data_IF_584084337445
#
_entry.id   IF_584084337445
#
_cell.length_a   1.000
_cell.length_b   1.000
_cell.length_c   1.000
_cell.angle_alpha   90.00
_cell.angle_beta   90.00
_cell.angle_gamma   90.00
#
_symmetry.space_group_name_H-M   'P 1'
#
loop_
_entity.id
_entity.type
_entity.pdbx_description
1 polymer ?
#
# COMPACT_ATOMS: atom_id res chain seq x y z
N UNK A 1 -17.22 7.61 -7.07
CA UNK A 1 -16.61 6.96 -6.25
C UNK A 1 -15.97 8.08 -5.38
N UNK A 2 -16.06 7.90 -4.24
CA UNK A 2 -15.18 8.31 -2.80
C UNK A 2 -13.93 7.42 -2.10
N UNK A 3 -12.94 8.43 -2.42
CA UNK A 3 -11.55 7.38 -2.15
C UNK A 3 -11.39 8.01 -0.40
N UNK A 4 -10.85 7.36 0.20
CA UNK A 4 -9.85 7.79 1.43
C UNK A 4 -8.43 7.43 1.18
N UNK A 5 -7.42 8.77 1.06
CA UNK A 5 -5.88 8.15 0.90
C UNK A 5 -5.16 8.67 1.98
N UNK A 6 -4.73 7.62 2.61
CA UNK A 6 -3.73 7.73 4.09
C UNK A 6 -2.34 8.35 4.08
N UNK A 7 -2.08 9.37 4.07
CA UNK A 7 -0.28 9.89 3.58
C UNK A 7 -0.69 10.32 2.25
N UNK A 8 -1.74 11.21 2.12
CA UNK A 8 -2.26 11.45 0.45
C UNK A 8 -1.04 12.58 0.22
N UNK A 9 -0.25 13.41 0.79
CA UNK A 9 0.95 14.08 0.53
C UNK A 9 2.60 13.67 0.30
N UNK A 10 2.46 12.18 1.01
CA UNK A 10 3.48 11.45 0.96
C UNK A 10 4.20 11.16 -0.49
N UNK A 11 5.15 10.66 -0.60
CA UNK A 11 5.53 10.21 -2.35
C UNK A 11 4.64 9.27 -3.15
N UNK A 12 4.33 8.26 -2.02
CA UNK A 12 3.18 7.17 -2.69
C UNK A 12 1.82 7.65 -3.02
N UNK A 13 1.32 8.41 -1.84
CA UNK A 13 0.50 9.34 -1.76
C UNK A 13 -0.15 10.33 -2.21
N UNK A 14 0.90 10.83 -2.93
CA UNK A 14 0.65 12.31 -3.76
C UNK A 14 0.07 11.60 -5.07
N UNK A 15 0.49 10.62 -5.72
CA UNK A 15 0.56 9.75 -6.82
C UNK A 15 -0.61 9.48 -6.99
N UNK A 16 -1.41 8.34 -6.27
CA UNK A 16 -2.43 7.60 -5.74
C UNK A 16 -3.58 9.10 -5.56
N UNK A 17 -3.18 10.60 -5.29
CA UNK A 17 -4.29 11.21 -4.93
C UNK A 17 -4.26 11.66 -6.33
N UNK A 18 -3.34 12.19 -7.19
CA UNK A 18 -3.36 12.70 -8.40
C UNK A 18 -3.95 11.97 -9.24
N UNK A 19 -3.56 10.73 -9.56
CA UNK A 19 -4.56 9.16 -11.02
C UNK A 19 -5.54 9.43 -10.38
N UNK A 20 -6.26 9.09 -8.97
CA UNK A 20 -7.58 9.24 -8.71
C UNK A 20 -8.21 10.63 -9.08
N UNK A 21 -7.80 11.79 -8.83
CA UNK A 21 -8.56 12.82 -9.51
C UNK A 21 -8.46 12.92 -10.69
N UNK A 22 -7.77 12.79 -11.41
CA UNK A 22 -7.74 12.50 -12.84
C UNK A 22 -8.47 11.47 -13.62
N UNK A 23 -8.77 10.45 -12.85
CA UNK A 23 -9.88 9.66 -13.27
C UNK A 23 -11.76 10.09 -12.62
N UNK A 24 -11.42 11.09 -12.24
CA UNK A 24 -12.89 11.90 -11.56
C UNK A 24 -13.40 11.13 -10.62
N UNK A 25 -12.29 10.30 -9.80
CA UNK A 25 -12.69 9.59 -8.10
C UNK A 25 -12.74 11.43 -7.24
N UNK A 26 -13.64 11.46 -6.08
CA UNK A 26 -13.64 12.46 -4.94
C UNK A 26 -12.25 11.84 -3.88
N UNK A 27 -11.55 12.39 -3.50
CA UNK A 27 -10.50 12.95 -2.61
C UNK A 27 -10.22 12.74 -1.19
N UNK A 28 -10.77 12.09 -0.14
CA UNK A 28 -10.18 12.14 1.17
C UNK A 28 -9.24 12.14 1.46
N UNK A 29 -7.89 12.91 1.73
CA UNK A 29 -6.86 13.08 1.88
C UNK A 29 -6.73 13.08 3.66
N UNK A 30 -6.34 12.38 4.22
CA UNK A 30 -5.52 12.32 5.58
C UNK A 30 -3.96 12.43 5.51
N UNK A 31 -3.26 13.27 5.82
CA UNK A 31 -1.60 13.65 6.33
C UNK A 31 -2.09 13.88 7.76
N UNK A 32 -0.63 13.77 7.86
CA UNK A 32 -0.06 13.95 9.22
C UNK A 32 0.26 15.55 9.80
N UNK A 33 0.76 15.78 8.55
CA UNK A 33 1.44 17.67 8.44
C UNK A 33 1.50 18.10 7.81
N UNK A 34 2.31 19.28 7.03
CA UNK A 34 2.34 19.55 5.95
C UNK A 34 1.16 20.15 4.53
N UNK A 35 0.84 20.13 3.57
CA UNK A 35 -0.07 20.82 2.94
C UNK A 35 -0.83 19.83 2.11
N UNK A 36 -1.87 20.20 1.11
CA UNK A 36 -2.47 19.12 0.34
C UNK A 36 -1.81 19.14 -1.11
N UNK A 37 -1.63 18.00 -1.26
CA UNK A 37 -1.10 17.74 -2.60
C UNK A 37 -1.84 18.16 -3.88
N UNK A 38 -2.81 18.99 -3.81
CA UNK A 38 -4.09 19.49 -4.81
C UNK A 38 -5.25 20.03 -3.82
N UNK A 39 -5.61 21.01 -4.54
CA UNK A 39 -6.85 22.06 -3.81
C UNK A 39 -8.18 20.95 -4.13
N UNK A 40 -8.09 20.08 -4.69
CA UNK A 40 -9.38 19.65 -5.09
C UNK A 40 -9.89 18.39 -3.58
N UNK A 41 -8.67 17.98 -3.48
CA UNK A 41 -8.34 17.04 -2.03
C UNK A 41 -9.55 17.58 -0.94
N UNK A 42 -10.28 16.79 0.00
CA UNK A 42 -10.74 16.83 1.21
C UNK A 42 -9.36 16.96 2.15
N UNK A 43 -9.03 17.70 2.67
CA UNK A 43 -7.60 17.55 3.70
C UNK A 43 -8.13 17.33 5.33
N UNK A 44 -7.81 15.93 5.86
CA UNK A 44 -8.28 15.73 7.18
C UNK A 44 -6.90 15.67 7.75
N UNK A 45 -6.44 17.13 8.12
CA UNK A 45 -4.55 16.92 9.60
C UNK A 45 -5.10 15.93 10.64
N UNK A 46 -4.50 14.63 10.34
CA UNK A 46 -4.60 13.38 11.55
C UNK A 46 -3.53 12.54 11.25
N UNK A 47 -2.91 12.04 12.44
CA UNK A 47 -2.45 10.75 12.51
C UNK A 47 -2.98 9.46 11.25
N UNK A 48 -2.54 8.63 11.24
CA UNK A 48 -3.37 7.21 11.07
C UNK A 48 -3.87 6.34 12.33
N UNK A 49 -3.71 6.76 13.46
CA UNK A 49 -3.97 5.98 14.67
C UNK A 49 -4.76 6.73 15.43
N UNK A 50 -5.54 8.42 15.34
CA UNK A 50 -6.46 8.98 15.38
C UNK A 50 -7.52 9.43 14.47
N UNK A 51 -7.61 8.26 13.18
CA UNK A 51 -8.81 8.09 12.58
C UNK A 51 -9.78 7.40 13.02
N UNK A 52 -11.03 7.51 13.40
CA UNK A 52 -12.01 6.98 13.63
C UNK A 52 -12.78 6.09 12.67
N UNK A 53 -14.10 5.16 12.74
CA UNK A 53 -14.19 4.73 11.75
C UNK A 53 -15.46 5.39 10.80
N UNK A 54 -16.14 5.97 12.14
CA UNK A 54 -17.31 7.42 11.53
C UNK A 54 -16.89 8.09 10.06
N UNK A 55 -15.01 8.65 10.62
CA UNK A 55 -14.71 9.69 9.46
C UNK A 55 -14.30 9.18 8.10
N UNK A 56 -14.54 7.72 8.04
CA UNK A 56 -14.60 6.78 6.57
C UNK A 56 -15.86 6.76 6.11
N UNK A 57 -16.89 6.65 6.67
CA UNK A 57 -18.51 6.02 6.77
C UNK A 57 -18.64 6.72 4.87
N UNK A 58 -18.32 7.69 4.54
CA UNK A 58 -18.35 8.54 3.09
C UNK A 58 -17.76 7.89 2.04
N UNK A 59 -16.58 7.33 2.54
CA UNK A 59 -15.39 7.01 1.34
C UNK A 59 -15.77 5.14 1.21
N UNK A 60 -15.65 5.12 -0.56
CA UNK A 60 -16.09 3.69 -0.99
C UNK A 60 -15.05 2.36 -0.46
N UNK A 61 -13.66 3.43 -0.47
CA UNK A 61 -12.69 2.42 -0.94
C UNK A 61 -11.84 3.43 0.13
N UNK A 62 -10.43 2.64 1.13
CA UNK A 62 -9.89 3.38 1.79
C UNK A 62 -8.16 2.73 1.27
N UNK A 63 -7.26 3.59 0.30
CA UNK A 63 -5.94 3.43 0.20
C UNK A 63 -4.96 3.93 0.86
N UNK A 64 -4.10 2.99 1.58
CA UNK A 64 -2.79 3.64 2.51
C UNK A 64 -1.50 3.62 1.89
N UNK A 65 -1.39 4.89 1.42
CA UNK A 65 0.07 4.97 1.38
C UNK A 65 1.10 5.37 2.60
N UNK A 66 0.75 4.72 3.59
CA UNK A 66 1.49 4.92 4.70
C UNK A 66 2.51 4.29 5.10
N UNK A 67 4.31 4.88 5.27
CA UNK A 67 4.75 4.17 5.91
C UNK A 67 5.23 4.89 6.98
N UNK A 68 5.80 3.86 8.19
CA UNK A 68 6.63 4.57 9.35
C UNK A 68 7.92 5.74 9.51
N UNK A 69 8.49 5.51 7.82
CA UNK A 69 9.46 5.57 7.95
C UNK A 69 11.54 5.26 7.88
N UNK A 70 12.00 5.53 7.88
CA UNK A 70 13.05 4.32 8.17
C UNK A 70 13.45 4.58 9.60
N UNK A 71 13.52 5.85 10.04
CA UNK A 71 14.36 6.12 11.47
C UNK A 71 13.27 6.21 13.00
N UNK A 72 11.80 6.17 12.52
CA UNK A 72 10.75 5.24 13.43
C UNK A 72 10.43 3.95 13.72
N UNK A 73 10.03 3.62 15.57
CA UNK A 73 10.18 2.35 15.62
C UNK A 73 9.64 1.68 14.45
N UNK A 74 9.71 0.39 13.89
CA UNK A 74 9.40 -0.50 12.92
C UNK A 74 8.07 -0.82 13.60
N UNK A 75 8.01 -1.06 14.81
CA UNK A 75 6.73 -1.80 14.79
C UNK A 75 4.90 -0.97 14.81
N UNK A 76 5.60 0.56 14.42
CA UNK A 76 4.11 1.24 13.74
C UNK A 76 3.73 0.64 12.58
N UNK A 77 4.66 -0.25 11.84
CA UNK A 77 3.72 -0.59 10.60
C UNK A 77 3.22 -1.80 10.98
N UNK A 78 3.37 -2.73 12.08
CA UNK A 78 2.47 -3.70 12.31
C UNK A 78 0.92 -3.15 13.00
N UNK A 79 1.29 -1.83 13.70
CA UNK A 79 -0.01 -1.21 14.56
C UNK A 79 -0.84 -0.55 13.27
N UNK A 80 -0.20 -0.03 12.44
CA UNK A 80 -0.55 -0.03 11.15
C UNK A 80 -1.95 -0.97 10.55
N UNK A 81 -0.99 -1.95 10.47
CA UNK A 81 -2.25 -2.91 10.10
C UNK A 81 -3.24 -3.16 11.06
N UNK A 82 -3.04 -3.39 12.27
CA UNK A 82 -3.96 -3.55 13.12
C UNK A 82 -5.27 -2.42 13.42
N UNK A 83 -4.71 -0.99 12.76
CA UNK A 83 -5.38 0.16 12.33
C UNK A 83 -6.62 0.02 11.41
N UNK A 84 -6.13 -0.56 10.39
CA UNK A 84 -6.55 -0.88 8.83
C UNK A 84 -7.80 -1.70 9.47
N UNK A 85 -7.59 -2.84 10.33
CA UNK A 85 -8.84 -4.36 10.36
C UNK A 85 -9.78 -3.07 11.21
N UNK A 86 -9.54 -2.62 12.41
CA UNK A 86 -10.23 -1.58 13.03
C UNK A 86 -11.21 -0.50 12.72
N UNK A 87 -10.40 0.27 11.53
CA UNK A 87 -10.91 1.15 10.86
C UNK A 87 -12.15 0.90 9.19
N UNK A 88 -11.87 -0.94 9.06
CA UNK A 88 -12.30 -1.51 8.13
C UNK A 88 -13.20 -2.59 8.42
N UNK A 89 -13.22 -3.35 9.33
CA UNK A 89 -14.01 -4.37 9.88
C UNK A 89 -15.65 -4.30 9.88
N UNK A 90 -16.22 -5.02 8.98
CA UNK A 90 -18.00 -4.77 8.97
C UNK A 90 -18.16 -3.45 7.93
N UNK A 91 -17.48 -2.97 7.16
CA UNK A 91 -17.76 -2.09 6.39
C UNK A 91 -18.08 -2.61 5.21
N UNK A 92 -17.73 -3.29 4.62
CA UNK A 92 -17.67 -3.76 3.08
C UNK A 92 -17.06 -2.65 2.34
N UNK A 93 -15.89 -2.17 3.03
CA UNK A 93 -15.42 -1.08 2.36
C UNK A 93 -13.79 -1.89 1.59
N UNK A 94 -13.31 -1.39 0.17
CA UNK A 94 -12.26 -1.71 0.31
C UNK A 94 -10.91 -1.42 0.87
N UNK A 95 -10.11 -2.07 1.27
CA UNK A 95 -9.04 -1.48 2.56
C UNK A 95 -7.94 -1.84 0.99
N UNK A 96 -7.31 -0.87 0.41
CA UNK A 96 -6.00 -0.69 -0.35
C UNK A 96 -4.65 -0.58 0.71
N UNK A 97 -4.17 -1.66 0.74
CA UNK A 97 -2.95 -0.96 1.79
C UNK A 97 -1.52 -1.32 1.25
N UNK A 98 -0.63 -0.42 0.88
CA UNK A 98 0.87 -0.46 0.81
C UNK A 98 1.84 -1.79 1.58
N UNK A 99 2.13 -2.54 1.36
CA UNK A 99 3.17 -3.61 1.31
C UNK A 99 4.78 -3.27 1.66
N UNK A 100 5.47 -4.10 1.50
CA UNK A 100 6.67 -4.22 1.69
C UNK A 100 7.44 -5.33 0.13
N UNK A 101 8.35 -5.44 -0.34
CA UNK A 101 9.18 -6.29 -0.84
C UNK A 101 9.07 -7.51 0.04
N UNK A 102 9.71 -7.29 1.35
CA UNK A 102 10.76 -8.07 2.32
C UNK A 102 9.77 -8.50 2.90
N UNK A 103 8.51 -8.44 2.71
CA UNK A 103 7.34 -9.57 3.21
C UNK A 103 6.92 -10.63 2.01
N UNK A 104 7.20 -10.12 1.44
CA UNK A 104 7.18 -11.11 -0.05
C UNK A 104 7.90 -12.61 0.03
N UNK A 105 7.55 -13.62 -0.36
CA UNK A 105 8.64 -14.45 -0.46
C UNK A 105 9.57 -14.48 -1.91
N UNK A 106 10.99 -14.77 -1.41
CA UNK A 106 11.54 -15.20 -2.84
C UNK A 106 11.00 -15.59 -4.20
N UNK A 107 10.50 -16.70 -3.76
CA UNK A 107 10.25 -17.33 -5.45
C UNK A 107 9.35 -18.25 -5.19
N UNK A 108 8.22 -19.13 -5.93
CA UNK A 108 7.46 -19.69 -5.74
C UNK A 108 7.44 -21.02 -5.18
N UNK A 109 8.49 -21.50 -4.35
CA UNK A 109 8.58 -22.34 -3.11
C UNK A 109 7.78 -21.91 -2.07
N UNK A 110 7.75 -20.40 -1.78
CA UNK A 110 7.37 -19.99 -0.57
C UNK A 110 7.87 -20.48 0.74
N UNK A 111 9.33 -20.77 0.62
CA UNK A 111 9.88 -21.47 2.02
C UNK A 111 10.68 -19.89 2.34
N UNK A 112 11.43 -18.95 1.84
CA UNK A 112 11.87 -18.00 2.44
C UNK A 112 11.38 -16.65 2.08
N UNK A 113 11.13 -15.64 3.68
CA UNK A 113 11.08 -14.44 3.05
C UNK A 113 11.83 -13.88 2.88
N UNK A 114 11.67 -12.83 1.23
CA UNK A 114 12.93 -11.85 0.97
C UNK A 114 13.65 -11.18 2.35
N UNK A 115 13.01 -10.40 3.03
CA UNK A 115 13.30 -10.47 4.66
C UNK A 115 14.22 -10.64 5.28
N UNK A 116 14.32 -12.29 5.08
CA UNK A 116 15.44 -13.08 5.83
C UNK A 116 16.51 -13.16 4.85
N UNK A 117 16.72 -13.35 3.71
CA UNK A 117 17.76 -13.19 2.91
C UNK A 117 18.97 -12.38 3.29
N UNK A 118 20.57 -12.66 2.66
CA UNK A 118 21.36 -11.61 3.21
C UNK A 118 21.00 -10.45 2.34
N UNK A 119 21.02 -10.52 0.90
CA UNK A 119 20.42 -9.06 0.33
C UNK A 119 19.76 -8.61 0.67
N UNK A 120 18.82 -8.75 1.17
CA UNK A 120 17.76 -7.68 2.27
C UNK A 120 18.42 -6.75 3.25
N UNK A 121 18.38 -5.37 3.04
CA UNK A 121 19.07 -4.32 3.68
C UNK A 121 18.88 -4.52 5.16
N UNK A 122 19.76 -4.27 5.89
CA UNK A 122 19.48 -4.44 7.68
C UNK A 122 18.77 -4.18 8.14
N UNK A 123 18.56 -1.97 7.53
CA UNK A 123 18.00 -1.05 8.30
C UNK A 123 16.89 -1.32 7.95
N UNK A 124 16.01 -1.93 6.77
CA UNK A 124 14.84 -2.64 6.43
C UNK A 124 14.28 -3.83 7.47
N UNK A 125 15.19 -4.74 7.86
CA UNK A 125 14.49 -5.88 7.87
C UNK A 125 13.37 -5.76 9.04
N UNK A 126 13.79 -4.83 10.17
CA UNK A 126 12.37 -4.86 11.28
C UNK A 126 11.52 -4.35 10.45
N UNK A 127 11.50 -3.75 9.55
CA UNK A 127 10.24 -3.08 9.02
C UNK A 127 9.71 -3.71 8.11
N UNK A 128 10.32 -4.92 7.47
CA UNK A 128 9.96 -5.64 6.57
C UNK A 128 9.00 -6.71 7.62
N UNK A 129 9.48 -7.33 8.40
CA UNK A 129 9.50 -7.97 9.68
C UNK A 129 7.72 -7.60 10.11
N UNK A 130 8.00 -6.67 10.23
CA UNK A 130 6.40 -5.98 11.31
C UNK A 130 5.17 -5.57 10.24
N UNK A 131 5.08 -5.23 8.99
CA UNK A 131 4.64 -5.10 7.94
C UNK A 131 3.82 -6.84 7.42
N UNK A 132 5.40 -7.73 7.80
CA UNK A 132 4.65 -9.36 7.28
C UNK A 132 3.80 -9.42 8.39
N UNK A 133 4.22 -9.32 9.63
CA UNK A 133 2.83 -9.78 10.59
C UNK A 133 2.08 -8.85 10.63
N UNK A 134 1.91 -7.72 10.33
CA UNK A 134 0.65 -6.99 10.06
C UNK A 134 -0.34 -7.58 9.16
N UNK A 135 0.16 -8.38 7.94
CA UNK A 135 -0.27 -9.05 6.62
C UNK A 135 -0.72 -10.21 7.20
N UNK A 136 -0.24 -11.03 8.40
CA UNK A 136 -0.50 -11.98 8.67
C UNK A 136 -2.01 -12.01 9.54
N UNK A 137 -2.15 -10.81 10.04
CA UNK A 137 -3.51 -10.18 10.97
C UNK A 137 -4.43 -9.97 10.01
N UNK A 138 -4.50 -9.58 8.76
CA UNK A 138 -5.34 -9.30 7.87
C UNK A 138 -6.07 -10.62 7.00
N UNK A 139 -4.80 -11.46 7.21
CA UNK A 139 -5.43 -12.79 6.25
C UNK A 139 -6.23 -13.96 7.39
N UNK A 140 -5.96 -13.67 8.68
CA UNK A 140 -6.82 -14.17 9.62
C UNK A 140 -8.42 -13.38 9.87
N UNK A 141 -8.41 -12.10 9.11
CA UNK A 141 -9.50 -11.34 9.70
C UNK A 141 -10.67 -11.58 8.48
N UNK A 142 -11.65 -11.88 8.44
CA UNK A 142 -12.38 -12.69 7.66
C UNK A 142 -13.90 -10.87 7.29
N UNK A 143 -14.01 -9.74 8.13
CA UNK A 143 -14.71 -8.73 8.24
C UNK A 143 -14.06 -7.65 7.74
N UNK A 144 -12.92 -7.74 6.77
CA UNK A 144 -12.66 -6.64 6.13
C UNK A 144 -12.14 -7.11 4.50
N UNK A 145 -12.67 -6.53 3.60
CA UNK A 145 -12.17 -6.57 2.20
C UNK A 145 -10.88 -5.78 2.21
N UNK A 146 -10.06 -6.81 2.11
CA UNK A 146 -8.44 -6.10 1.76
C UNK A 146 -7.77 -6.24 0.03
N UNK A 147 -6.76 -6.01 -0.08
CA UNK A 147 -5.84 -5.91 -1.16
C UNK A 147 -4.52 -5.27 -0.17
N UNK A 148 -3.21 -6.01 -0.11
CA UNK A 148 -2.37 -5.83 0.33
C UNK A 148 -1.32 -5.31 -1.20
N UNK A 149 -0.66 -4.47 -1.39
CA UNK A 149 0.16 -4.34 -2.52
C UNK A 149 1.36 -3.98 -2.17
N UNK A 150 2.27 -4.95 -2.82
CA UNK A 150 3.77 -4.96 -2.40
C UNK A 150 4.59 -4.29 -2.97
N UNK A 151 5.63 -3.48 -3.82
CA UNK A 151 6.22 -2.96 -4.70
C UNK A 151 7.33 -4.44 -4.94
N UNK A 152 7.70 -4.13 -5.42
CA UNK A 152 9.09 -5.09 -6.24
C UNK A 152 10.55 -4.81 -5.32
N UNK A 153 11.31 -5.49 -5.62
CA UNK A 153 12.82 -5.13 -4.52
C UNK A 153 13.28 -4.00 -4.20
N UNK A 154 13.29 -3.23 -5.86
CA UNK A 154 13.86 -1.77 -6.24
C UNK A 154 12.45 -0.67 -6.34
N UNK A 155 12.12 0.01 -5.45
CA UNK A 155 11.06 0.46 -5.76
C UNK A 155 11.52 1.99 -5.47
N UNK A 156 11.49 1.79 -7.09
CA UNK A 156 11.75 3.38 -8.15
C UNK A 156 11.27 4.65 -7.65
N UNK A 157 12.20 5.79 -7.15
CA UNK A 157 11.08 6.80 -7.09
C UNK A 157 11.53 8.07 -8.14
N UNK A 158 12.31 7.59 -9.03
CA UNK A 158 12.77 8.19 -10.00
C UNK A 158 11.80 8.03 -11.52
N UNK A 159 11.46 7.12 -11.27
CA UNK A 159 11.56 6.37 -12.72
C UNK A 159 10.13 6.76 -13.54
N UNK A 160 9.12 7.84 -13.17
CA UNK A 160 8.20 8.29 -13.77
C UNK A 160 7.19 7.31 -14.08
N UNK A 161 6.32 7.49 -14.78
CA UNK A 161 4.98 6.75 -14.97
C UNK A 161 5.11 6.05 -16.11
N UNK A 162 5.00 4.98 -16.50
CA UNK A 162 5.45 4.33 -17.62
C UNK A 162 3.63 3.59 -18.43
N UNK A 163 3.28 3.74 -17.39
CA UNK A 163 1.53 3.16 -17.64
C UNK A 163 1.89 1.49 -17.99
N UNK A 164 2.93 0.87 -17.98
CA UNK A 164 2.87 -0.74 -18.34
C UNK A 164 3.33 -1.28 -17.19
N UNK A 165 2.64 -2.12 -16.36
CA UNK A 165 2.86 -2.92 -14.78
C UNK A 165 2.37 -4.38 -15.11
N UNK A 166 2.88 -5.36 -14.29
CA UNK A 166 2.30 -6.80 -14.30
C UNK A 166 2.27 -7.04 -12.77
N UNK A 167 1.14 -8.03 -12.45
CA UNK A 167 0.60 -7.95 -11.11
C UNK A 167 0.78 -9.69 -10.78
N UNK A 168 1.56 -9.90 -9.62
CA UNK A 168 1.63 -11.29 -9.36
C UNK A 168 0.39 -11.37 -8.29
N UNK A 169 0.00 -12.15 -8.14
CA UNK A 169 -0.95 -12.84 -6.96
C UNK A 169 -0.53 -13.74 -6.20
N UNK A 170 0.99 -14.75 -6.54
CA UNK A 170 0.94 -15.39 -5.12
C UNK A 170 2.16 -15.08 -4.16
N UNK A 171 2.08 -13.87 -3.92
CA UNK A 171 2.97 -13.22 -2.61
C UNK A 171 4.62 -13.82 -2.80
N UNK A 172 5.14 -13.90 -3.88
CA UNK A 172 6.35 -13.63 -3.87
C UNK A 172 6.90 -12.69 -4.93
N UNK A 173 8.27 -12.35 -4.74
CA UNK A 173 8.99 -11.15 -5.64
C UNK A 173 8.51 -11.61 -7.10
N UNK A 174 8.50 -10.61 -7.99
CA UNK A 174 8.51 -10.91 -9.39
C UNK A 174 9.32 -10.18 -10.18
N UNK A 175 10.22 -11.12 -11.51
CA UNK A 175 11.23 -10.34 -11.98
C UNK A 175 10.96 -10.35 -13.74
N UNK A 176 11.26 -9.09 -14.11
CA UNK A 176 11.08 -9.47 -15.47
C UNK A 176 12.32 -10.48 -16.10
N UNK A 177 12.17 -10.23 -17.78
CA UNK A 177 13.00 -11.12 -18.48
C UNK A 177 14.63 -11.17 -18.25
N UNK A 178 15.59 -9.52 -17.87
CA UNK A 178 16.60 -9.38 -17.32
C UNK A 178 16.94 -10.20 -15.64
N UNK A 179 16.28 -10.11 -15.27
CA UNK A 179 16.49 -10.69 -13.95
C UNK A 179 15.89 -9.26 -12.61
N UNK A 180 15.29 -8.66 -13.36
CA UNK A 180 15.25 -7.23 -12.40
C UNK A 180 13.86 -7.47 -11.86
N UNK A 181 14.07 -6.98 -10.60
CA UNK A 181 13.03 -6.60 -9.91
C UNK A 181 12.53 -5.32 -9.32
N UNK A 182 11.57 -4.60 -10.26
CA UNK A 182 11.45 -2.74 -10.19
C UNK A 182 10.17 -2.73 -10.13
N UNK A 183 9.79 -1.63 -9.48
CA UNK A 183 8.38 -1.00 -9.70
C UNK A 183 8.48 0.41 -9.48
N UNK A 184 8.01 1.20 -10.69
CA UNK A 184 7.51 2.86 -10.37
C UNK A 184 7.24 3.25 -9.12
N UNK A 185 7.03 4.00 -8.73
CA UNK A 185 6.39 4.84 -7.60
C UNK A 185 4.99 5.12 -8.38
N UNK A 186 4.84 5.91 -9.41
CA UNK A 186 3.87 6.39 -10.00
C UNK A 186 3.32 4.89 -11.11
N UNK A 187 3.92 3.75 -11.07
CA UNK A 187 3.20 2.56 -11.68
C UNK A 187 2.64 1.80 -10.74
N UNK A 188 3.32 1.86 -9.01
CA UNK A 188 3.03 1.12 -8.55
C UNK A 188 1.37 1.84 -7.75
N UNK A 189 1.24 3.75 -7.88
CA UNK A 189 -0.20 4.11 -7.45
C UNK A 189 -1.09 3.99 -8.70
N UNK A 190 -0.47 3.80 -9.64
CA UNK A 190 -1.53 3.41 -10.97
C UNK A 190 -2.20 2.44 -10.43
N UNK A 191 -1.59 0.76 -10.49
CA UNK A 191 -2.07 -0.24 -9.90
C UNK A 191 -2.94 -0.31 -9.10
N UNK A 192 -2.51 0.37 -8.04
CA UNK A 192 -3.27 1.20 -6.39
C UNK A 192 -4.75 1.53 -6.89
N UNK A 193 -4.69 2.73 -7.67
CA UNK A 193 -5.61 3.08 -8.25
C UNK A 193 -7.03 2.08 -9.32
N UNK A 194 -6.05 1.55 -9.95
CA UNK A 194 -6.91 0.65 -10.91
C UNK A 194 -7.59 -0.59 -10.29
N UNK A 195 -7.03 -0.98 -8.88
CA UNK A 195 -7.62 -1.61 -8.18
C UNK A 195 -8.53 -1.32 -7.14
N UNK A 196 -8.40 0.19 -7.13
CA UNK A 196 -9.74 0.45 -6.29
C UNK A 196 -10.93 1.11 -7.20
N UNK A 197 -10.68 1.29 -8.79
CA UNK A 197 -11.68 1.33 -9.89
C UNK A 197 -12.71 -0.13 -10.38
N UNK A 198 -11.43 -1.11 -10.27
CA UNK A 198 -11.97 -2.60 -10.38
C UNK A 198 -12.46 -3.33 -9.37
N UNK A 199 -12.61 -2.84 -7.98
CA UNK A 199 -12.94 -3.54 -7.05
C UNK A 199 -12.30 -5.33 -7.18
N UNK A 200 -10.86 -5.41 -7.50
CA UNK A 200 -10.71 -6.30 -7.84
C UNK A 200 -9.43 -7.01 -6.64
N UNK A 201 -8.96 -8.09 -6.84
CA UNK A 201 -7.73 -8.84 -6.01
C UNK A 201 -7.92 -8.47 -4.34
N UNK A 202 -9.60 -8.51 -3.92
CA UNK A 202 -9.85 -8.98 -2.74
C UNK A 202 -9.54 -9.92 -2.15
N UNK A 203 -8.97 -9.88 -0.52
CA UNK A 203 -8.49 -11.09 0.20
C UNK A 203 -6.79 -11.29 -0.34
N UNK A 204 -6.40 -10.45 -1.01
CA UNK A 204 -4.86 -11.08 -1.93
C UNK A 204 -3.74 -9.60 -1.18
N UNK A 205 -2.48 -10.42 -1.10
CA UNK A 205 -1.44 -10.01 -1.27
C UNK A 205 -0.90 -10.05 -2.44
N UNK A 206 0.19 -8.91 -3.36
CA UNK A 206 -0.03 -8.62 -4.57
C UNK A 206 1.12 -8.22 -4.74
N UNK A 207 1.94 -8.50 -5.84
CA UNK A 207 3.46 -7.76 -6.20
C UNK A 207 3.25 -7.16 -7.39
N UNK A 208 4.02 -6.08 -7.43
CA UNK A 208 3.53 -5.32 -8.70
C UNK A 208 4.96 -5.06 -9.55
N UNK A 209 5.13 -5.32 -10.48
CA UNK A 209 6.64 -5.28 -11.23
C UNK A 209 6.12 -4.18 -12.40
N UNK A 210 7.11 -3.09 -12.86
CA UNK A 210 6.92 -2.38 -13.92
C UNK A 210 7.45 -3.35 -15.17
N UNK A 211 6.81 -3.11 -16.82
CA UNK A 211 7.52 -3.55 -17.44
C UNK A 211 8.22 -2.79 -18.15
#
# INVERSE_FOLDING_TARGET
>A
MKIAVIGANGNLGSRVTRLALERGMQVKGYIYDGESPDERVEIVKKSLFDITPEELLDCDVMISAYGSGFHADPALNHQAFLKYIELNADTGRHLIAIGGAGSLYTDSSHTVYSYETPEHPDFLREISKNIKLGIDELKKESRVNWTVVCPSSFFDPEGGLTGSYEIGTEGHLLFNESGESRVTYDDLALAMVDIAEQNSYLCRQITVLTK
#
